data_IF_765772591229
#
_entry.id   IF_765772591229
#
_cell.length_a   1.000
_cell.length_b   1.000
_cell.length_c   1.000
_cell.angle_alpha   90.00
_cell.angle_beta   90.00
_cell.angle_gamma   90.00
#
_symmetry.space_group_name_H-M   'P 1'
#
loop_
_entity.id
_entity.type
_entity.pdbx_description
1 polymer ?
#
# COMPACT_ATOMS: atom_id res chain seq x y z
N UNK A 1 -24.42 1.49 34.74
CA UNK A 1 -24.14 1.00 33.07
C UNK A 1 -22.73 1.91 33.53
N UNK A 2 -21.68 1.41 32.82
CA UNK A 2 -20.31 2.26 32.84
C UNK A 2 -20.90 2.59 31.16
N UNK A 3 -20.27 3.94 30.77
CA UNK A 3 -20.28 3.72 28.77
C UNK A 3 -18.99 3.61 28.51
N UNK A 4 -19.34 2.88 27.18
CA UNK A 4 -18.30 2.73 26.85
C UNK A 4 -17.25 3.61 25.95
N UNK A 5 -17.51 4.41 25.76
CA UNK A 5 -17.16 5.63 24.94
C UNK A 5 -17.69 6.77 24.89
N UNK A 6 -17.47 7.96 24.32
CA UNK A 6 -18.20 9.18 24.23
C UNK A 6 -19.62 9.48 23.63
N UNK A 7 -19.41 8.06 22.87
CA UNK A 7 -20.97 8.32 21.74
C UNK A 7 -21.91 8.05 22.78
N UNK A 8 -21.64 6.75 23.52
CA UNK A 8 -22.69 5.88 24.02
C UNK A 8 -23.02 7.24 25.51
N UNK A 9 -22.14 7.93 26.00
CA UNK A 9 -22.40 8.96 27.10
C UNK A 9 -23.09 10.34 26.83
N UNK A 10 -22.92 10.52 25.36
CA UNK A 10 -23.30 11.60 24.40
C UNK A 10 -25.24 11.32 24.15
N UNK A 11 -25.50 10.02 23.82
CA UNK A 11 -26.55 9.62 23.86
C UNK A 11 -27.33 9.74 24.60
N UNK A 12 -26.65 9.48 26.36
CA UNK A 12 -26.94 9.26 27.51
C UNK A 12 -27.92 10.53 27.98
N UNK A 13 -26.79 11.72 27.52
CA UNK A 13 -27.14 13.39 28.38
C UNK A 13 -27.69 13.84 27.76
N UNK A 14 -28.64 13.58 26.16
CA UNK A 14 -29.48 14.52 25.73
C UNK A 14 -29.07 15.69 24.99
N UNK A 15 -29.39 15.56 23.31
CA UNK A 15 -28.80 16.73 22.51
C UNK A 15 -28.64 17.96 23.25
N UNK A 16 -29.45 18.58 23.93
CA UNK A 16 -28.90 20.19 24.29
C UNK A 16 -27.78 20.21 25.83
N UNK A 17 -28.08 19.05 26.21
CA UNK A 17 -26.84 18.62 27.29
C UNK A 17 -25.16 18.63 26.50
N UNK A 18 -25.34 17.82 25.28
CA UNK A 18 -24.27 17.85 24.77
C UNK A 18 -23.52 19.35 23.74
N UNK A 19 -24.81 19.69 23.30
CA UNK A 19 -24.51 21.08 22.97
C UNK A 19 -23.82 22.08 23.71
N UNK A 20 -24.47 22.53 24.94
CA UNK A 20 -24.12 23.12 25.92
C UNK A 20 -22.38 22.85 26.36
N UNK A 21 -21.59 21.36 26.29
CA UNK A 21 -20.78 21.27 26.68
C UNK A 21 -19.89 20.91 25.65
N UNK A 22 -20.07 20.95 24.52
CA UNK A 22 -19.38 21.42 22.95
C UNK A 22 -19.10 22.74 23.07
N UNK A 23 -19.97 23.77 23.50
CA UNK A 23 -19.78 25.07 23.48
C UNK A 23 -18.93 25.68 24.53
N UNK A 24 -19.58 24.68 25.83
CA UNK A 24 -18.13 25.36 27.29
C UNK A 24 -16.71 24.89 26.64
N UNK A 25 -16.75 23.95 25.66
CA UNK A 25 -15.27 23.06 25.01
C UNK A 25 -14.77 24.37 24.02
N UNK A 26 -15.32 24.67 23.36
CA UNK A 26 -15.13 25.83 21.93
C UNK A 26 -14.62 27.31 22.98
N UNK A 27 -15.07 27.41 24.14
CA UNK A 27 -14.38 28.43 24.78
C UNK A 27 -13.76 28.51 25.34
N UNK A 28 -13.10 27.70 25.54
CA UNK A 28 -12.01 27.06 26.35
C UNK A 28 -11.12 26.16 25.64
N UNK A 29 -10.79 26.31 23.93
CA UNK A 29 -9.72 26.15 23.18
C UNK A 29 -8.73 27.24 22.92
N UNK A 30 -7.83 26.59 22.97
CA UNK A 30 -6.71 27.06 22.67
C UNK A 30 -6.40 27.40 21.17
N UNK A 31 -5.94 28.63 20.82
CA UNK A 31 -5.29 28.63 19.33
C UNK A 31 -4.47 27.49 19.41
N UNK A 32 -4.41 26.66 18.55
CA UNK A 32 -3.18 25.80 17.81
C UNK A 32 -1.79 26.22 17.48
N UNK A 33 -2.28 27.44 16.71
CA UNK A 33 -1.21 28.38 16.14
C UNK A 33 -0.20 28.91 17.29
N UNK A 34 -1.03 29.57 17.96
CA UNK A 34 -0.37 30.08 19.62
C UNK A 34 0.76 29.22 19.99
N UNK A 35 0.03 28.05 20.62
CA UNK A 35 0.69 27.02 21.13
C UNK A 35 2.04 26.10 20.54
N UNK A 36 2.00 26.11 19.24
CA UNK A 36 2.94 25.71 18.58
C UNK A 36 4.14 26.84 18.35
N UNK A 37 3.79 28.39 18.38
CA UNK A 37 4.45 29.05 18.94
C UNK A 37 5.04 29.04 19.69
N UNK A 38 4.41 28.99 21.38
CA UNK A 38 5.33 28.85 22.38
C UNK A 38 6.05 27.66 22.56
N UNK A 39 6.00 26.93 21.57
CA UNK A 39 6.64 25.62 21.82
C UNK A 39 7.86 25.79 20.95
N UNK A 40 8.36 26.48 20.44
CA UNK A 40 9.44 27.09 19.38
C UNK A 40 10.80 26.16 20.21
N UNK A 41 11.30 25.61 19.85
CA UNK A 41 12.51 25.27 20.07
C UNK A 41 14.13 26.65 20.19
N UNK A 42 14.49 27.03 21.12
CA UNK A 42 15.09 27.62 21.34
C UNK A 42 16.81 27.38 20.32
N UNK A 43 16.90 27.12 19.07
CA UNK A 43 17.87 27.23 18.46
C UNK A 43 17.97 27.75 17.50
N UNK A 44 19.56 28.20 17.15
CA UNK A 44 20.33 29.54 16.75
C UNK A 44 20.52 29.29 15.42
N UNK A 45 20.30 27.65 14.54
CA UNK A 45 19.95 27.95 13.06
C UNK A 45 18.92 28.10 12.94
N UNK A 46 18.77 28.93 11.65
CA UNK A 46 17.56 29.46 11.00
C UNK A 46 16.77 28.31 10.00
N UNK A 47 17.80 27.35 9.30
CA UNK A 47 17.50 26.00 8.83
C UNK A 47 16.96 25.05 9.73
N UNK A 48 16.98 24.74 10.67
CA UNK A 48 16.38 23.87 12.11
C UNK A 48 15.26 24.37 12.33
N UNK A 49 15.04 26.06 12.46
CA UNK A 49 14.18 27.01 12.45
C UNK A 49 12.49 26.50 11.96
N UNK A 50 13.09 26.44 10.68
CA UNK A 50 12.07 26.49 9.21
C UNK A 50 11.90 25.15 9.39
N UNK A 51 12.45 24.31 9.24
CA UNK A 51 12.79 22.63 9.55
C UNK A 51 10.97 22.47 10.56
N UNK A 52 11.22 23.18 12.06
CA UNK A 52 10.26 22.85 12.43
C UNK A 52 8.90 23.65 12.66
N UNK A 53 9.01 25.01 11.46
CA UNK A 53 7.74 25.55 10.90
C UNK A 53 7.24 24.79 9.83
N UNK A 54 7.83 24.06 9.26
CA UNK A 54 7.52 23.42 8.20
C UNK A 54 6.76 21.93 8.72
N UNK A 55 7.24 21.51 9.89
CA UNK A 55 7.11 19.99 10.36
C UNK A 55 5.36 20.25 11.20
N UNK A 56 5.31 21.75 11.62
CA UNK A 56 4.08 21.87 13.27
C UNK A 56 3.74 22.91 13.07
N UNK A 57 4.21 24.22 12.21
CA UNK A 57 3.28 25.13 12.05
C UNK A 57 2.77 25.37 11.15
N UNK A 58 3.20 25.63 9.41
CA UNK A 58 2.72 25.18 8.40
C UNK A 58 1.71 24.37 8.10
N UNK A 59 1.42 23.02 8.64
CA UNK A 59 0.15 22.43 9.16
C UNK A 59 -0.71 22.78 9.57
N UNK A 60 -1.20 23.80 10.45
CA UNK A 60 -1.79 24.04 11.40
C UNK A 60 -2.95 25.14 10.71
N UNK A 61 -1.52 26.09 10.07
CA UNK A 61 -1.60 27.05 9.29
C UNK A 61 -2.98 26.68 7.78
N UNK A 62 -2.63 25.56 7.34
CA UNK A 62 -4.03 24.75 6.28
C UNK A 62 -4.90 24.27 6.83
N UNK A 63 -4.77 24.14 8.29
CA UNK A 63 -5.73 23.17 8.81
C UNK A 63 -7.29 23.65 9.18
N UNK A 64 -7.15 24.56 8.96
CA UNK A 64 -8.36 25.52 9.72
C UNK A 64 -9.42 25.78 8.23
N UNK A 65 -8.79 25.81 7.02
CA UNK A 65 -9.94 26.10 5.99
C UNK A 65 -9.67 24.72 4.96
N UNK A 66 -8.88 23.91 4.93
CA UNK A 66 -9.16 22.58 4.13
C UNK A 66 -10.35 21.73 3.84
N UNK A 67 -10.80 21.84 5.09
CA UNK A 67 -11.63 20.46 5.43
C UNK A 67 -12.83 20.85 4.67
N UNK A 68 -13.34 19.78 3.46
CA UNK A 68 -14.41 19.61 2.65
C UNK A 68 -14.31 20.94 1.58
N UNK A 69 -13.77 21.70 0.83
CA UNK A 69 -13.85 22.48 -0.16
C UNK A 69 -12.91 22.15 -1.12
N UNK A 70 -12.52 20.84 -1.43
CA UNK A 70 -11.97 20.43 -2.47
C UNK A 70 -10.54 20.89 -2.83
N UNK A 71 -9.84 20.12 -3.55
CA UNK A 71 -8.30 20.67 -3.81
C UNK A 71 -7.60 21.61 -4.04
N UNK A 72 -9.07 22.25 -4.94
CA UNK A 72 -8.62 23.55 -4.86
C UNK A 72 -8.55 25.19 -4.29
N UNK A 73 -9.36 24.25 -3.11
CA UNK A 73 -9.15 25.53 -2.16
C UNK A 73 -7.98 26.02 -1.35
N UNK A 74 -7.09 24.58 -1.61
CA UNK A 74 -5.51 24.84 -1.11
C UNK A 74 -5.23 25.83 -1.66
N UNK A 75 -4.86 26.01 -3.22
CA UNK A 75 -4.35 27.12 -3.62
C UNK A 75 -4.73 28.49 -3.15
N UNK A 76 -5.81 28.69 -2.86
CA UNK A 76 -6.63 29.80 -2.69
C UNK A 76 -5.83 30.94 -1.15
N UNK A 77 -5.53 29.42 -0.08
CA UNK A 77 -4.79 29.60 1.22
C UNK A 77 -3.52 30.81 1.35
N UNK A 78 -2.89 30.57 0.25
CA UNK A 78 -1.34 30.98 -0.18
C UNK A 78 -1.57 32.78 -0.42
N UNK A 79 -2.92 32.75 -0.64
CA UNK A 79 -3.60 34.32 -0.89
C UNK A 79 -4.57 34.73 -0.06
N UNK A 80 -5.20 34.02 1.28
CA UNK A 80 -6.15 34.43 2.43
C UNK A 80 -5.28 35.22 3.20
N UNK A 81 -6.05 36.22 3.32
CA UNK A 81 -5.29 37.67 4.63
C UNK A 81 -4.98 36.75 5.92
N UNK A 82 -5.95 36.24 6.41
CA UNK A 82 -6.03 35.46 8.04
C UNK A 82 -4.82 34.53 7.69
N UNK A 83 -4.19 33.76 7.05
CA UNK A 83 -2.51 33.03 6.84
C UNK A 83 -2.28 33.60 6.42
N UNK A 84 -2.06 34.59 5.70
CA UNK A 84 -0.95 36.03 5.46
C UNK A 84 -0.89 36.70 6.88
N UNK A 85 -1.53 37.04 7.51
CA UNK A 85 -1.58 37.67 9.03
C UNK A 85 -0.68 36.76 9.98
N UNK A 86 -1.06 35.70 9.93
CA UNK A 86 -0.99 34.39 10.54
C UNK A 86 0.74 33.94 10.56
N UNK A 87 1.24 34.25 9.16
CA UNK A 87 2.59 33.89 8.59
C UNK A 87 3.28 35.24 8.98
N UNK A 88 3.06 36.04 9.21
CA UNK A 88 3.54 37.64 10.01
C UNK A 88 3.95 37.11 11.49
N UNK A 89 3.23 36.78 12.07
CA UNK A 89 3.38 36.34 13.24
C UNK A 89 4.24 35.43 13.73
N UNK A 90 4.51 33.76 13.19
CA UNK A 90 5.23 33.29 12.73
C UNK A 90 6.41 33.58 12.34
N UNK A 91 6.58 34.67 11.51
CA UNK A 91 7.67 35.56 10.89
C UNK A 91 8.52 36.57 12.27
N UNK A 92 7.53 37.02 13.18
CA UNK A 92 8.14 37.60 14.05
C UNK A 92 8.56 37.00 15.10
N UNK A 93 8.13 35.68 15.68
CA UNK A 93 8.16 34.61 16.45
C UNK A 93 9.26 33.60 16.60
N UNK A 94 10.23 33.19 15.01
CA UNK A 94 10.95 32.22 14.34
C UNK A 94 12.25 33.41 13.93
N UNK A 95 12.15 34.77 14.06
CA UNK A 95 13.05 35.49 13.04
C UNK A 95 13.15 35.15 12.05
N UNK A 96 12.46 34.68 11.71
CA UNK A 96 12.48 34.15 9.97
C UNK A 96 12.40 35.09 8.62
N UNK A 97 12.76 35.38 7.67
CA UNK A 97 12.16 35.95 6.80
C UNK A 97 11.14 35.84 5.58
N UNK A 98 9.83 36.81 6.11
CA UNK A 98 8.32 36.43 5.29
C UNK A 98 8.89 35.77 4.00
N UNK A 99 9.93 36.22 3.43
CA UNK A 99 9.95 35.01 1.84
C UNK A 99 10.12 33.74 2.06
N UNK A 100 10.51 33.25 3.09
CA UNK A 100 11.25 31.98 3.20
C UNK A 100 9.96 31.30 3.65
N UNK A 101 9.25 31.95 4.80
CA UNK A 101 8.04 31.02 4.85
C UNK A 101 6.57 31.27 4.36
N UNK A 102 6.62 32.04 3.15
CA UNK A 102 5.58 31.85 2.08
C UNK A 102 5.93 30.64 1.20
N UNK A 103 7.85 30.73 0.57
CA UNK A 103 8.22 29.90 -0.22
C UNK A 103 7.86 28.66 0.33
N UNK A 104 7.65 28.17 1.89
CA UNK A 104 7.89 26.86 2.45
C UNK A 104 6.17 26.87 2.85
N UNK A 105 5.07 27.77 2.71
CA UNK A 105 3.62 27.61 2.54
C UNK A 105 2.92 26.93 0.99
N UNK A 106 3.29 27.68 -0.23
CA UNK A 106 3.39 27.46 -1.07
C UNK A 106 3.99 25.91 -1.99
N UNK A 107 5.14 25.58 -1.28
CA UNK A 107 5.45 24.45 -1.35
C UNK A 107 4.67 23.21 -0.53
N UNK A 108 4.11 23.12 0.71
CA UNK A 108 3.38 22.27 1.54
C UNK A 108 2.24 22.54 0.41
N UNK A 109 1.80 23.61 0.25
CA UNK A 109 -0.17 23.90 -0.62
C UNK A 109 -0.01 22.90 -1.99
N UNK A 110 1.52 23.34 -2.37
CA UNK A 110 1.19 22.29 -3.78
C UNK A 110 1.45 20.73 -3.26
N UNK A 111 2.08 20.65 -2.74
CA UNK A 111 2.21 19.36 -2.28
C UNK A 111 0.77 18.29 -2.10
N UNK A 112 0.31 19.08 -0.91
CA UNK A 112 -1.06 18.81 -0.13
C UNK A 112 -2.51 18.44 -1.56
N UNK A 113 -2.23 19.71 -2.70
CA UNK A 113 -2.95 19.86 -3.80
C UNK A 113 -2.87 18.73 -4.85
N UNK A 114 -1.46 18.16 -5.01
CA UNK A 114 -1.29 16.95 -5.70
C UNK A 114 -1.79 15.76 -4.81
N UNK A 115 -1.31 15.53 -3.78
CA UNK A 115 -2.24 14.52 -3.01
C UNK A 115 -3.45 14.43 -2.92
N UNK A 116 -4.28 15.30 -2.54
CA UNK A 116 -5.65 15.72 -2.95
C UNK A 116 -6.52 15.45 -3.72
N UNK A 117 -5.73 15.88 -5.09
CA UNK A 117 -6.38 15.89 -6.55
C UNK A 117 -5.67 14.11 -7.00
N UNK A 118 -4.52 13.52 -6.47
CA UNK A 118 -4.94 12.03 -6.69
C UNK A 118 -5.52 11.33 -5.89
N UNK A 119 -5.52 11.96 -4.73
CA UNK A 119 -6.88 10.59 -3.71
C UNK A 119 -8.22 10.82 -4.37
N UNK A 120 -8.76 12.35 -4.32
CA UNK A 120 -9.79 12.85 -5.47
C UNK A 120 -10.09 12.09 -6.52
N UNK A 121 -9.29 11.80 -7.59
CA UNK A 121 -9.02 11.27 -8.65
C UNK A 121 -9.00 9.57 -8.93
N UNK A 122 -8.18 9.26 -7.52
CA UNK A 122 -8.97 7.48 -7.54
C UNK A 122 -9.98 7.09 -7.26
N UNK A 123 -10.75 8.01 -6.18
CA UNK A 123 -12.03 7.71 -5.67
C UNK A 123 -13.36 8.05 -6.36
N UNK A 124 -12.75 9.09 -7.65
CA UNK A 124 -13.48 9.25 -8.90
C UNK A 124 -13.77 7.83 -9.64
N UNK A 125 -12.52 7.76 -9.89
CA UNK A 125 -12.00 6.30 -10.84
C UNK A 125 -12.82 5.01 -9.89
N UNK A 126 -12.41 4.89 -8.63
CA UNK A 126 -13.06 3.52 -7.99
C UNK A 126 -14.56 4.00 -8.29
N UNK A 127 -14.92 4.84 -8.06
CA UNK A 127 -16.83 5.33 -8.46
C UNK A 127 -17.32 4.86 -9.34
N UNK A 128 -16.49 5.33 -10.61
CA UNK A 128 -16.72 4.97 -11.98
C UNK A 128 -16.36 3.94 -12.19
N UNK A 129 -15.56 2.70 -11.79
CA UNK A 129 -15.18 1.28 -12.15
C UNK A 129 -16.11 0.20 -11.33
N UNK A 130 -17.03 1.04 -10.16
CA UNK A 130 -17.81 0.31 -9.57
C UNK A 130 -19.54 0.54 -10.33
N UNK A 131 -19.54 1.34 -11.63
CA UNK A 131 -20.46 1.52 -12.53
C UNK A 131 -20.38 0.40 -13.71
N UNK A 132 -19.26 -0.13 -13.71
CA UNK A 132 -19.11 -0.63 -15.00
C UNK A 132 -20.49 -1.94 -14.77
N UNK A 133 -21.07 -2.56 -15.65
CA UNK A 133 -21.93 -3.64 -15.56
C UNK A 133 -21.59 -4.89 -15.45
N UNK A 134 -21.78 -6.03 -14.57
CA UNK A 134 -20.71 -7.35 -14.51
C UNK A 134 -20.75 -7.74 -15.66
N UNK A 135 -21.82 -7.69 -16.80
CA UNK A 135 -21.79 -8.51 -18.03
C UNK A 135 -20.56 -8.23 -18.96
N UNK A 136 -19.93 -7.09 -18.57
CA UNK A 136 -19.08 -6.73 -19.17
C UNK A 136 -17.48 -6.76 -19.18
N UNK A 137 -17.52 -7.26 -18.27
CA UNK A 137 -16.03 -7.50 -17.43
C UNK A 137 -15.74 -8.89 -17.03
N UNK A 138 -17.33 -9.92 -17.18
CA UNK A 138 -17.56 -11.56 -16.57
C UNK A 138 -16.24 -12.13 -17.46
N UNK A 139 -16.31 -12.05 -18.98
CA UNK A 139 -15.33 -12.65 -19.46
C UNK A 139 -14.11 -12.90 -19.17
N UNK A 140 -13.58 -11.32 -18.40
CA UNK A 140 -12.13 -11.59 -18.04
C UNK A 140 -12.03 -12.56 -16.77
N UNK A 141 -12.84 -12.42 -16.11
CA UNK A 141 -13.00 -13.36 -14.61
C UNK A 141 -13.02 -14.60 -15.39
N UNK A 142 -13.23 -15.70 -16.37
CA UNK A 142 -13.39 -16.82 -16.64
C UNK A 142 -12.46 -17.71 -16.61
N UNK A 143 -12.22 -18.88 -16.17
CA UNK A 143 -10.82 -19.64 -16.25
C UNK A 143 -9.51 -19.58 -16.76
N UNK A 144 -8.39 -19.15 -16.26
CA UNK A 144 -6.81 -18.13 -16.36
C UNK A 144 -6.67 -16.84 -16.38
N UNK A 145 -7.10 -16.61 -15.78
CA UNK A 145 -7.53 -14.31 -15.34
C UNK A 145 -6.44 -14.21 -14.79
N UNK A 146 -5.11 -15.00 -14.67
CA UNK A 146 -3.53 -14.46 -14.31
C UNK A 146 -3.41 -14.26 -15.65
N UNK A 147 -2.97 -15.22 -16.52
CA UNK A 147 -2.35 -15.42 -17.72
C UNK A 147 -3.20 -14.34 -18.74
N UNK A 148 -4.72 -14.24 -18.53
CA UNK A 148 -5.07 -12.82 -19.26
C UNK A 148 -4.78 -11.36 -18.76
N UNK A 149 -4.58 -11.20 -17.88
CA UNK A 149 -4.34 -10.14 -17.15
C UNK A 149 -2.51 -9.68 -17.64
N UNK A 150 -2.30 -11.05 -17.24
CA UNK A 150 -0.31 -10.85 -17.91
C UNK A 150 -0.25 -10.55 -19.38
N UNK A 151 -1.45 -10.82 -19.78
CA UNK A 151 -1.19 -10.95 -21.91
C UNK A 151 -1.69 -9.14 -22.28
N UNK A 152 -2.65 -8.74 -21.44
CA UNK A 152 -3.44 -7.95 -21.34
C UNK A 152 -1.74 -6.74 -20.89
N UNK A 153 -1.55 -6.45 -19.77
CA UNK A 153 -0.39 -5.61 -19.57
C UNK A 153 0.74 -6.09 -20.21
N UNK A 154 0.88 -7.07 -20.61
CA UNK A 154 2.54 -7.01 -21.27
C UNK A 154 1.96 -6.88 -22.98
N UNK A 155 0.71 -6.30 -23.57
CA UNK A 155 0.24 -5.95 -24.69
C UNK A 155 0.39 -4.56 -24.22
N UNK A 156 -0.17 -3.79 -23.24
CA UNK A 156 -0.11 -2.83 -22.72
C UNK A 156 0.94 -1.62 -22.96
N UNK A 157 1.63 -2.62 -22.04
CA UNK A 157 3.13 -1.88 -21.89
C UNK A 157 4.15 -2.26 -23.05
N UNK A 158 3.94 -3.05 -23.99
CA UNK A 158 5.02 -4.07 -24.64
C UNK A 158 6.33 -4.89 -24.08
N UNK A 159 5.77 -5.77 -23.08
CA UNK A 159 6.04 -5.94 -22.36
C UNK A 159 6.28 -7.44 -23.11
N UNK A 160 7.61 -8.32 -23.13
CA UNK A 160 8.18 -9.66 -23.79
C UNK A 160 8.87 -10.34 -23.07
N UNK A 161 8.61 -12.08 -23.23
CA UNK A 161 9.16 -12.48 -22.29
C UNK A 161 9.58 -13.04 -20.94
N UNK A 162 8.71 -11.97 -20.02
CA UNK A 162 8.80 -11.58 -18.57
C UNK A 162 7.46 -12.47 -18.20
N UNK A 163 7.17 -12.97 -18.83
CA UNK A 163 5.85 -13.95 -18.20
C UNK A 163 5.42 -13.73 -16.64
N UNK A 164 6.61 -14.92 -16.54
CA UNK A 164 6.95 -15.18 -15.07
C UNK A 164 7.30 -14.25 -14.07
N UNK A 165 7.81 -13.24 -14.52
CA UNK A 165 8.25 -11.90 -13.33
C UNK A 165 6.87 -11.05 -13.51
N UNK A 166 5.87 -11.14 -14.53
CA UNK A 166 4.59 -10.29 -14.06
C UNK A 166 3.73 -11.23 -13.53
N UNK A 167 3.74 -12.45 -13.55
CA UNK A 167 2.83 -13.71 -12.38
C UNK A 167 3.08 -13.09 -10.96
N UNK A 168 4.22 -13.40 -11.25
CA UNK A 168 4.86 -12.99 -9.88
C UNK A 168 4.15 -11.42 -9.17
N UNK A 169 4.51 -10.64 -9.89
CA UNK A 169 3.88 -9.32 -9.33
C UNK A 169 3.02 -9.39 -9.19
N UNK A 170 1.82 -9.48 -10.32
CA UNK A 170 0.46 -9.66 -10.11
C UNK A 170 0.19 -10.38 -8.83
N UNK A 171 0.30 -11.79 -8.33
CA UNK A 171 0.20 -12.50 -7.39
C UNK A 171 0.53 -11.15 -6.25
N UNK A 172 1.29 -10.88 -6.03
CA UNK A 172 2.59 -10.35 -4.55
C UNK A 172 0.95 -8.99 -4.59
N UNK A 173 0.91 -8.26 -5.37
CA UNK A 173 -0.05 -7.08 -5.17
C UNK A 173 -1.12 -7.58 -4.70
N UNK A 174 -2.15 -8.57 -5.97
CA UNK A 174 -3.24 -8.88 -5.81
C UNK A 174 -3.19 -9.27 -3.84
N UNK A 175 -2.42 -9.90 -3.47
CA UNK A 175 -2.24 -10.84 -2.14
C UNK A 175 -2.86 -9.79 -0.72
N UNK A 176 -2.21 -8.59 -0.92
CA UNK A 176 -2.76 -7.93 -0.46
C UNK A 176 -4.46 -8.01 0.13
N UNK A 177 -5.18 -8.43 -1.00
CA UNK A 177 -6.73 -8.48 -0.81
C UNK A 177 -7.25 -9.53 -0.23
N UNK A 178 -6.21 -10.09 0.18
CA UNK A 178 -6.27 -11.82 0.77
C UNK A 178 -7.19 -11.13 2.61
N UNK A 179 -7.64 -11.69 3.37
CA UNK A 179 -8.09 -11.84 4.40
C UNK A 179 -7.04 -12.19 5.48
N UNK A 180 -6.84 -11.81 6.55
CA UNK A 180 -5.52 -12.31 7.54
C UNK A 180 -6.23 -13.16 7.79
N UNK A 181 -5.19 -14.39 8.29
CA UNK A 181 -5.74 -15.43 9.16
C UNK A 181 -5.90 -15.44 10.66
N UNK A 182 -6.64 -16.40 11.00
CA UNK A 182 -7.38 -16.52 12.14
C UNK A 182 -6.55 -15.65 13.59
N UNK A 183 -5.02 -15.93 13.58
CA UNK A 183 -4.96 -15.32 14.40
C UNK A 183 -3.57 -13.68 14.15
N UNK A 184 -4.55 -13.08 13.26
CA UNK A 184 -4.45 -11.67 12.55
C UNK A 184 -3.03 -11.52 11.87
N UNK A 185 -2.43 -12.50 11.59
CA UNK A 185 -0.97 -12.17 10.49
C UNK A 185 -1.87 -12.32 9.23
N UNK A 186 -0.63 -11.79 8.33
CA UNK A 186 -1.16 -11.87 6.76
C UNK A 186 -1.01 -12.74 6.41
N UNK A 187 -1.79 -12.95 5.08
CA UNK A 187 -1.67 -14.14 4.18
C UNK A 187 -0.74 -13.78 3.10
N UNK A 188 -1.06 -12.83 2.19
CA UNK A 188 -0.47 -12.66 1.28
C UNK A 188 1.05 -11.96 1.21
N UNK A 189 1.74 -13.14 0.21
CA UNK A 189 3.17 -12.87 0.17
C UNK A 189 3.93 -11.55 0.01
N UNK A 190 4.91 -11.32 0.17
CA UNK A 190 5.73 -10.22 -0.43
C UNK A 190 7.14 -10.54 -1.03
N UNK A 191 7.52 -9.71 -1.61
CA UNK A 191 8.74 -9.54 -2.24
C UNK A 191 10.00 -8.66 -2.43
N UNK A 192 11.04 -9.43 -3.08
CA UNK A 192 12.25 -8.76 -3.44
C UNK A 192 12.73 -8.77 -4.91
N UNK A 193 12.83 -7.90 -5.66
CA UNK A 193 12.86 -8.20 -7.33
C UNK A 193 14.36 -7.64 -7.42
N UNK A 194 15.60 -8.65 -7.15
CA UNK A 194 16.71 -8.56 -7.65
C UNK A 194 17.01 -8.46 -9.34
N UNK A 195 18.11 -7.75 -9.96
CA UNK A 195 18.15 -7.35 -11.30
C UNK A 195 18.88 -6.28 -11.12
N UNK A 196 20.21 -6.59 -12.27
CA UNK A 196 21.05 -5.40 -12.74
C UNK A 196 20.19 -4.10 -12.99
N UNK A 197 21.18 -3.13 -12.88
CA UNK A 197 20.54 -1.57 -13.20
C UNK A 197 19.98 -2.17 -14.65
N UNK A 198 18.90 -0.98 -15.07
CA UNK A 198 18.60 -1.22 -16.28
C UNK A 198 17.63 -2.27 -17.04
N UNK A 199 17.41 -3.35 -16.19
CA UNK A 199 16.81 -4.83 -16.48
C UNK A 199 15.13 -4.74 -16.29
N UNK A 200 14.71 -3.48 -16.01
CA UNK A 200 13.33 -3.16 -16.36
C UNK A 200 12.36 -3.50 -14.91
N UNK A 201 13.03 -3.75 -13.55
CA UNK A 201 12.77 -3.95 -12.30
C UNK A 201 11.10 -2.91 -12.17
N UNK A 202 11.08 -1.84 -12.18
CA UNK A 202 10.58 -1.07 -12.32
C UNK A 202 8.96 -0.52 -13.04
N UNK A 203 10.01 -1.03 -14.58
CA UNK A 203 8.91 -0.83 -15.87
C UNK A 203 7.67 -2.35 -15.41
N UNK A 204 8.40 -3.11 -15.03
CA UNK A 204 7.55 -4.78 -14.69
C UNK A 204 6.44 -3.98 -13.94
N UNK A 205 6.88 -3.45 -12.41
CA UNK A 205 6.03 -3.33 -11.36
C UNK A 205 4.89 -2.17 -11.67
N UNK A 206 4.98 -0.89 -12.26
CA UNK A 206 4.59 0.30 -12.82
C UNK A 206 3.46 -0.69 -13.82
N UNK A 207 3.88 -1.33 -14.43
CA UNK A 207 3.12 -2.43 -15.92
C UNK A 207 1.64 -2.88 -14.95
N UNK A 208 2.34 -2.93 -14.15
CA UNK A 208 1.34 -3.91 -12.82
C UNK A 208 0.35 -3.32 -12.24
N UNK A 209 0.78 -1.97 -11.73
CA UNK A 209 0.48 -1.26 -10.73
C UNK A 209 -0.67 -0.16 -11.67
N UNK A 210 -0.62 -0.40 -12.89
CA UNK A 210 -1.35 0.77 -13.92
C UNK A 210 -2.44 -0.40 -13.78
N UNK A 211 -3.26 -1.29 -13.65
CA UNK A 211 -3.64 -1.77 -14.23
C UNK A 211 -4.91 -1.94 -13.11
N UNK A 212 -4.10 -2.31 -11.61
CA UNK A 212 -4.79 -1.75 -10.47
C UNK A 212 -5.66 -0.95 -9.99
N UNK A 213 -6.84 -1.21 -9.39
CA UNK A 213 -7.84 -0.36 -8.85
C UNK A 213 -7.10 0.96 -8.47
N UNK A 214 -7.31 2.01 -8.35
CA UNK A 214 -6.14 3.26 -7.95
C UNK A 214 -6.00 2.79 -6.22
N UNK A 215 -6.81 2.93 -5.51
CA UNK A 215 -7.03 2.41 -3.96
C UNK A 215 -5.96 0.75 -3.40
N UNK A 216 -5.88 0.30 -4.31
CA UNK A 216 -4.96 -0.96 -4.14
C UNK A 216 -3.97 -0.83 -3.57
N UNK A 217 -2.82 0.31 -3.99
CA UNK A 217 -1.52 0.51 -4.04
C UNK A 217 -1.05 1.89 -3.88
N UNK A 218 -0.27 1.82 -3.05
CA UNK A 218 0.77 3.49 -2.41
C UNK A 218 2.50 2.88 -2.86
N UNK A 219 2.67 3.99 -4.37
CA UNK A 219 3.55 3.98 -4.53
C UNK A 219 4.21 5.35 -3.97
N UNK A 220 5.71 5.53 -3.62
CA UNK A 220 6.44 6.19 -3.48
C UNK A 220 7.49 6.13 -3.86
N UNK A 221 8.65 7.35 -3.41
CA UNK A 221 10.14 7.59 -3.84
C UNK A 221 11.01 7.82 -2.53
N UNK A 222 9.93 8.09 -1.40
CA UNK A 222 10.70 8.17 -0.16
C UNK A 222 10.00 8.24 0.77
N UNK A 223 9.80 8.12 1.75
CA UNK A 223 9.16 7.83 3.30
C UNK A 223 9.86 7.72 4.59
N UNK A 224 9.10 8.21 5.67
CA UNK A 224 9.76 7.86 6.82
C UNK A 224 8.78 6.99 7.83
N UNK A 225 9.65 6.10 9.05
CA UNK A 225 8.77 5.43 9.46
C UNK A 225 7.60 6.23 10.20
N UNK A 226 8.20 7.27 10.66
CA UNK A 226 7.27 8.41 11.34
C UNK A 226 6.26 8.89 10.50
N UNK A 227 6.35 9.37 9.20
CA UNK A 227 5.06 9.71 8.19
C UNK A 227 4.15 8.52 8.29
N UNK A 228 4.76 7.23 8.09
CA UNK A 228 3.07 6.79 8.20
C UNK A 228 2.69 6.21 9.16
N UNK A 229 3.28 6.43 10.15
CA UNK A 229 2.70 6.02 12.07
C UNK A 229 1.63 7.77 11.95
N UNK A 230 2.09 9.05 11.46
CA UNK A 230 1.09 10.10 11.64
C UNK A 230 -0.06 10.28 10.88
N UNK A 231 0.10 9.40 9.72
CA UNK A 231 -0.93 9.54 8.80
C UNK A 231 -2.26 8.85 9.42
N UNK A 232 -2.37 8.00 10.15
CA UNK A 232 -3.06 6.76 10.68
C UNK A 232 -4.17 8.24 11.40
N UNK A 233 -3.52 9.25 11.41
CA UNK A 233 -4.72 10.29 12.72
C UNK A 233 -5.45 10.69 11.65
N UNK A 234 -5.38 10.77 10.23
CA UNK A 234 -6.55 11.32 9.21
C UNK A 234 -6.72 9.98 8.74
N UNK A 235 -6.50 8.92 8.39
CA UNK A 235 -6.97 7.94 7.77
C UNK A 235 -6.35 6.39 8.54
N UNK A 236 -7.23 5.81 9.61
CA UNK A 236 -6.53 4.98 10.38
C UNK A 236 -6.34 3.56 9.18
N UNK A 237 -7.20 4.11 8.22
CA UNK A 237 -7.10 2.35 6.97
C UNK A 237 -6.72 2.81 6.45
N UNK A 238 -5.94 3.72 5.86
CA UNK A 238 -4.92 4.25 4.81
C UNK A 238 -3.79 3.31 4.24
N UNK A 239 -4.01 1.79 4.93
CA UNK A 239 -2.93 0.78 4.40
C UNK A 239 -3.75 -0.51 4.45
N UNK A 240 -5.02 -0.43 4.78
CA UNK A 240 -5.47 -1.25 4.50
C UNK A 240 -6.09 -2.16 3.19
N UNK A 241 -5.40 -3.59 3.46
CA UNK A 241 -5.65 -4.20 1.30
C UNK A 241 -4.98 -3.65 0.68
N UNK A 242 -3.95 -2.95 0.86
CA UNK A 242 -2.79 -1.98 -0.50
C UNK A 242 -1.17 -2.70 -0.42
N UNK A 243 -0.93 -2.66 -1.55
CA UNK A 243 0.32 -2.97 -2.41
C UNK A 243 1.14 -2.06 -1.93
N UNK A 244 2.01 -2.32 -0.78
CA UNK A 244 3.09 -0.56 -0.86
C UNK A 244 4.49 -1.49 -2.52
N UNK A 245 4.79 0.00 -3.13
CA UNK A 245 5.59 0.20 -4.09
C UNK A 245 6.55 1.18 -3.68
N UNK A 246 7.66 0.82 -2.68
CA UNK A 246 8.67 1.68 -3.04
C UNK A 246 9.87 1.58 -4.25
N UNK A 247 9.66 2.59 -4.97
CA UNK A 247 10.06 2.75 -6.49
C UNK A 247 11.87 2.87 -6.12
N UNK A 248 12.85 2.66 -4.94
CA UNK A 248 13.81 2.79 -4.62
C UNK A 248 13.85 1.52 -3.72
N UNK A 249 15.53 1.04 -3.02
CA UNK A 249 15.39 0.44 -2.21
C UNK A 249 15.99 1.23 -1.15
N UNK A 250 16.42 2.84 -1.24
CA UNK A 250 17.18 3.51 -0.36
C UNK A 250 15.49 4.17 0.50
N UNK A 251 14.00 4.45 -0.42
CA UNK A 251 13.25 4.34 0.64
C UNK A 251 12.59 3.27 1.47
N UNK A 252 13.18 1.91 1.49
CA UNK A 252 13.28 1.04 2.16
C UNK A 252 13.92 1.20 3.24
N UNK A 253 15.27 1.28 3.72
CA UNK A 253 16.04 1.84 4.33
C UNK A 253 15.44 2.01 5.85
N UNK A 254 15.07 3.34 5.15
CA UNK A 254 13.95 4.26 6.27
C UNK A 254 12.96 3.35 6.75
N UNK A 255 12.39 2.56 5.88
CA UNK A 255 10.94 1.98 6.91
C UNK A 255 11.34 0.25 7.20
N UNK A 256 12.27 -0.23 7.07
CA UNK A 256 12.88 -1.37 7.77
C UNK A 256 11.93 -1.59 8.94
N UNK A 257 11.94 -0.70 10.22
CA UNK A 257 11.21 -0.75 11.29
C UNK A 257 9.68 -1.00 10.94
N UNK A 258 9.42 -0.40 10.19
CA UNK A 258 8.14 -0.25 9.91
C UNK A 258 7.59 -1.20 8.86
N UNK A 259 8.13 -1.83 8.15
CA UNK A 259 7.53 -3.21 7.48
C UNK A 259 7.78 -4.40 7.70
N UNK A 260 8.64 -4.80 9.06
CA UNK A 260 8.72 -6.10 9.45
C UNK A 260 7.77 -6.40 10.48
N UNK A 261 6.88 -5.22 11.38
CA UNK A 261 5.68 -5.61 12.12
C UNK A 261 4.54 -5.81 10.77
N UNK A 262 4.22 -5.19 10.12
CA UNK A 262 3.37 -5.05 8.84
C UNK A 262 3.13 -6.15 8.19
N UNK A 263 4.43 -6.56 7.97
CA UNK A 263 4.81 -8.08 6.70
C UNK A 263 4.38 -9.51 7.47
N UNK A 264 4.62 -9.23 9.49
CA UNK A 264 4.50 -10.03 10.40
C UNK A 264 3.30 -10.30 11.18
N UNK A 265 2.55 -9.18 11.73
CA UNK A 265 1.56 -9.31 12.19
C UNK A 265 -0.22 -8.24 11.97
N UNK A 266 0.69 -7.73 10.34
CA UNK A 266 -0.30 -7.13 9.84
C UNK A 266 -0.73 -5.65 10.41
N UNK A 267 0.07 -5.15 11.30
CA UNK A 267 -0.07 -4.19 12.00
C UNK A 267 1.53 -3.53 12.54
N UNK A 268 1.38 -2.67 12.72
CA UNK A 268 3.06 -1.79 13.42
C UNK A 268 2.04 -0.68 14.42
N UNK A 269 2.79 -0.55 15.86
CA UNK A 269 2.82 0.49 16.64
C UNK A 269 3.12 0.69 16.83
N UNK A 270 3.51 2.35 17.15
CA UNK A 270 4.39 3.30 17.70
C UNK A 270 3.68 4.21 18.95
N UNK A 271 4.65 3.94 20.15
CA UNK A 271 4.65 4.96 21.20
C UNK A 271 4.97 6.19 21.14
N UNK A 272 4.32 7.05 21.43
CA UNK A 272 4.82 8.42 20.81
C UNK A 272 4.47 8.98 22.60
N UNK A 273 5.28 10.89 22.56
CA UNK A 273 4.86 11.80 23.64
C UNK A 273 4.49 12.76 22.53
N UNK A 274 3.05 12.78 22.51
CA UNK A 274 2.50 14.49 22.19
C UNK A 274 2.27 15.39 23.51
N UNK A 275 2.09 16.51 23.53
CA UNK A 275 1.61 17.21 24.22
C UNK A 275 -0.16 17.63 24.04
N UNK A 276 -0.69 17.23 25.18
CA UNK A 276 -2.02 17.53 25.29
C UNK A 276 -2.35 18.87 25.83
N UNK A 277 -3.43 19.47 25.17
CA UNK A 277 -4.20 21.11 25.28
C UNK A 277 -3.81 21.58 26.54
N UNK A 278 -3.10 20.76 27.58
CA UNK A 278 -2.80 21.55 28.73
C UNK A 278 -1.42 21.96 28.71
N UNK A 279 -0.49 21.72 27.10
CA UNK A 279 0.61 21.57 27.40
C UNK A 279 1.56 20.61 28.13
N UNK A 280 0.83 19.55 28.39
CA UNK A 280 2.02 18.50 29.50
C UNK A 280 1.88 17.45 28.63
N UNK A 281 3.05 16.58 28.98
CA UNK A 281 3.29 15.41 27.70
C UNK A 281 2.31 13.96 28.37
N UNK A 282 1.85 13.71 27.38
CA UNK A 282 0.56 12.48 26.99
C UNK A 282 1.40 11.80 25.95
N UNK A 283 1.05 10.15 26.78
CA UNK A 283 1.53 9.06 26.11
C UNK A 283 0.32 8.91 24.78
N UNK A 284 1.00 8.81 23.46
CA UNK A 284 -0.09 8.15 22.09
C UNK A 284 0.74 7.24 21.69
N UNK A 285 -0.51 6.32 21.33
CA UNK A 285 -0.79 4.98 20.68
C UNK A 285 -0.67 5.22 19.30
N UNK A 286 -0.27 4.94 18.22
CA UNK A 286 -0.26 5.05 16.64
C UNK A 286 -0.12 3.69 16.31
N UNK A 287 -1.51 3.47 15.91
CA UNK A 287 -1.63 1.51 15.62
C UNK A 287 -1.55 2.12 14.00
N UNK A 288 -1.02 1.25 12.83
CA UNK A 288 -0.84 1.24 11.49
C UNK A 288 -1.40 -0.19 11.37
N UNK A 289 -2.84 0.05 10.45
CA UNK A 289 -3.45 -1.41 10.42
C UNK A 289 -3.28 -2.15 8.69
N UNK A 290 -2.94 -3.10 8.55
CA UNK A 290 -2.49 -3.85 7.23
C UNK A 290 -4.08 -4.59 6.98
N UNK A 291 -3.94 -5.50 5.85
CA UNK A 291 -2.60 -6.12 5.59
C UNK A 291 -2.27 -5.57 4.43
N UNK A 292 -1.24 -5.58 4.19
CA UNK A 292 -0.14 -4.72 2.99
C UNK A 292 0.57 -5.99 2.74
N UNK A 293 1.06 -5.79 1.54
CA UNK A 293 1.82 -6.58 0.54
C UNK A 293 3.04 -5.82 0.04
N UNK A 294 4.18 -6.26 -0.29
CA UNK A 294 5.22 -5.57 -0.99
C UNK A 294 6.20 -6.27 -1.98
N UNK A 295 6.71 -5.52 -3.18
CA UNK A 295 7.50 -5.75 -4.01
C UNK A 295 9.13 -4.81 -3.60
N UNK A 296 10.00 -5.42 -3.64
CA UNK A 296 11.03 -4.09 -3.09
C UNK A 296 12.28 -4.30 -4.55
N UNK A 297 12.17 -3.40 -5.40
CA UNK A 297 12.58 -3.13 -6.21
C UNK A 297 14.28 -3.01 -6.14
N UNK A 298 15.19 -4.17 -6.58
CA UNK A 298 16.95 -3.75 -5.77
C UNK A 298 17.96 -3.88 -6.80
N UNK A 299 18.66 -3.63 -6.63
CA UNK A 299 20.58 -4.15 -7.35
C UNK A 299 21.07 -4.74 -6.24
N UNK A 300 21.05 -4.45 -5.16
CA UNK A 300 21.38 -5.10 -3.88
C UNK A 300 21.36 -6.69 -3.37
N UNK A 301 22.44 -7.71 -3.50
CA UNK A 301 22.02 -8.95 -2.87
C UNK A 301 21.57 -8.94 -1.89
N UNK A 302 21.66 -7.92 -0.87
CA UNK A 302 21.54 -7.99 0.70
C UNK A 302 20.94 -6.58 0.64
N UNK A 303 20.11 -7.17 1.55
CA UNK A 303 19.01 -5.91 2.92
C UNK A 303 19.38 -6.52 4.17
N UNK A 304 18.67 -6.12 5.01
CA UNK A 304 18.26 -6.16 6.31
C UNK A 304 18.46 -7.85 6.68
N UNK A 305 18.77 -8.12 7.12
CA UNK A 305 18.63 -10.21 7.30
C UNK A 305 16.99 -10.79 7.72
N UNK A 306 16.59 -9.56 9.01
CA UNK A 306 15.14 -9.60 9.38
C UNK A 306 14.47 -9.41 8.28
N UNK A 307 14.02 -8.50 7.51
CA UNK A 307 13.30 -8.01 6.39
C UNK A 307 13.41 -9.09 5.52
N UNK A 308 14.36 -9.57 5.03
CA UNK A 308 14.89 -10.54 3.64
C UNK A 308 14.28 -11.92 3.97
N UNK A 309 14.05 -11.94 5.83
CA UNK A 309 13.55 -13.36 5.63
C UNK A 309 12.12 -13.44 5.64
N UNK A 310 11.55 -12.07 5.77
CA UNK A 310 9.97 -12.31 5.41
C UNK A 310 9.97 -12.04 4.00
N UNK A 311 10.32 -12.13 2.78
CA UNK A 311 10.35 -11.55 1.52
C UNK A 311 10.72 -12.78 0.59
N UNK A 312 9.88 -13.02 -0.24
CA UNK A 312 10.08 -14.17 -1.47
C UNK A 312 11.37 -13.46 -2.31
N UNK A 313 12.53 -13.63 -2.82
CA UNK A 313 13.47 -13.17 -3.22
C UNK A 313 12.95 -13.59 -4.68
N UNK A 314 13.14 -12.92 -5.67
CA UNK A 314 12.69 -12.91 -7.04
C UNK A 314 13.98 -12.63 -7.97
N UNK A 315 14.98 -13.08 -8.69
CA UNK A 315 15.79 -12.86 -9.61
C UNK A 315 15.15 -12.51 -11.10
N UNK A 316 15.51 -11.66 -12.09
CA UNK A 316 15.31 -10.89 -13.22
C UNK A 316 16.37 -11.25 -13.77
N UNK A 317 16.63 -12.49 -14.38
CA UNK A 317 18.10 -13.08 -15.30
C UNK A 317 18.36 -12.43 -16.23
N UNK A 318 19.11 -11.91 -16.81
CA UNK A 318 19.42 -11.54 -18.32
C UNK A 318 19.62 -12.93 -19.17
N UNK A 319 18.78 -12.89 -20.14
CA UNK A 319 19.19 -13.75 -21.25
C UNK A 319 19.39 -13.17 -22.63
N UNK A 320 19.80 -14.30 -23.76
CA UNK A 320 20.09 -13.71 -24.82
C UNK A 320 19.40 -13.44 -25.80
N UNK A 321 19.18 -12.28 -26.62
CA UNK A 321 18.33 -11.70 -26.93
C UNK A 321 17.39 -10.77 -27.12
N UNK A 322 17.46 -10.59 -25.73
CA UNK A 322 16.36 -9.92 -24.75
C UNK A 322 16.45 -8.47 -25.54
N UNK A 323 17.62 -7.69 -25.04
CA UNK A 323 18.09 -6.26 -25.23
C UNK A 323 17.24 -5.98 -26.83
N UNK A 324 17.71 -6.82 -27.98
CA UNK A 324 16.59 -6.45 -29.16
C UNK A 324 15.16 -7.11 -28.93
N UNK A 325 14.75 -7.73 -28.45
CA UNK A 325 13.34 -8.22 -28.14
C UNK A 325 12.80 -6.72 -27.69
N UNK A 326 13.12 -6.12 -26.47
CA UNK A 326 12.74 -5.44 -25.65
C UNK A 326 12.82 -4.44 -26.19
N UNK A 327 13.87 -3.93 -27.17
CA UNK A 327 14.07 -2.17 -27.73
C UNK A 327 12.94 -2.72 -29.54
N UNK A 328 12.97 -3.53 -29.80
CA UNK A 328 12.05 -3.59 -30.79
C UNK A 328 10.26 -3.78 -30.11
N UNK A 329 10.65 -4.48 -28.84
CA UNK A 329 8.90 -4.29 -28.71
C UNK A 329 8.17 -2.58 -27.90
N UNK A 330 9.49 -1.70 -27.81
CA UNK A 330 9.55 -0.06 -27.44
C UNK A 330 9.43 0.51 -28.83
N UNK A 331 9.73 0.03 -29.81
CA UNK A 331 9.68 1.07 -31.21
C UNK A 331 8.64 0.42 -31.29
N UNK A 332 7.89 -0.70 -31.37
CA UNK A 332 6.01 -0.57 -31.55
C UNK A 332 5.07 0.09 -31.19
N UNK A 333 5.53 0.64 -29.66
CA UNK A 333 4.59 1.41 -29.29
C UNK A 333 4.83 2.83 -29.94
N UNK A 334 5.87 3.02 -30.59
CA UNK A 334 5.93 4.41 -31.23
C UNK A 334 5.17 4.57 -32.30
N UNK A 335 4.47 3.35 -32.97
CA UNK A 335 4.10 2.99 -34.34
C UNK A 335 2.61 3.85 -34.60
N UNK A 336 2.50 4.12 -35.41
CA UNK A 336 1.08 5.01 -35.68
C UNK A 336 -0.03 4.13 -34.99
N UNK A 337 0.05 3.12 -35.22
CA UNK A 337 -1.18 2.06 -34.84
C UNK A 337 -1.40 1.92 -33.40
N UNK A 338 -0.65 1.96 -32.70
CA UNK A 338 0.24 1.96 -31.22
C UNK A 338 -0.29 2.76 -30.63
N UNK A 339 0.49 3.94 -31.12
CA UNK A 339 -0.01 5.34 -30.44
C UNK A 339 -1.05 6.04 -30.19
N UNK A 340 -2.29 5.49 -30.91
CA UNK A 340 -3.52 5.90 -31.01
C UNK A 340 -4.44 5.38 -30.11
N UNK A 341 -3.41 4.08 -29.77
CA UNK A 341 -4.71 3.17 -28.93
C UNK A 341 -4.75 4.10 -27.64
N UNK A 342 -6.13 4.05 -27.34
CA UNK A 342 -6.58 4.32 -25.88
C UNK A 342 -6.62 2.72 -24.97
N UNK A 343 -6.50 2.37 -23.80
CA UNK A 343 -6.44 1.49 -23.39
C UNK A 343 -7.29 1.22 -22.10
N UNK A 344 -7.78 3.15 -21.84
CA UNK A 344 -8.41 3.39 -20.68
C UNK A 344 -9.66 2.69 -20.19
N UNK A 345 -10.64 2.43 -21.68
CA UNK A 345 -11.65 1.54 -21.11
C UNK A 345 -11.20 -0.01 -20.83
N UNK A 346 -10.41 -0.29 -21.00
CA UNK A 346 -9.63 -2.06 -20.87
C UNK A 346 -9.58 -2.19 -19.33
N UNK A 347 -8.58 -0.96 -18.91
CA UNK A 347 -8.33 -0.51 -17.60
C UNK A 347 -9.51 -0.56 -16.91
N UNK A 348 -10.02 -0.06 -17.03
CA UNK A 348 -11.73 0.18 -16.08
C UNK A 348 -12.09 -0.94 -16.40
N UNK A 349 -12.42 -1.81 -17.41
CA UNK A 349 -12.86 -3.39 -16.88
C UNK A 349 -12.50 -3.71 -16.41
N UNK A 350 -10.64 -4.13 -16.13
CA UNK A 350 -9.77 -5.05 -15.34
C UNK A 350 -10.15 -4.57 -13.95
N UNK A 351 -10.15 -3.17 -13.91
CA UNK A 351 -10.23 -2.25 -12.35
C UNK A 351 -11.42 -2.65 -11.85
N UNK A 352 -12.87 -2.48 -12.42
CA UNK A 352 -13.87 -3.49 -12.22
C UNK A 352 -14.12 -4.87 -12.19
N UNK A 353 -13.35 -5.19 -12.62
CA UNK A 353 -13.17 -7.07 -12.45
C UNK A 353 -13.16 -6.89 -11.07
N UNK A 354 -11.61 -6.95 -11.21
CA UNK A 354 -10.45 -6.95 -9.69
C UNK A 354 -11.33 -6.43 -8.78
N UNK A 355 -12.36 -5.18 -8.46
CA UNK A 355 -12.63 -4.82 -7.09
C UNK A 355 -13.93 -5.58 -7.05
N UNK A 356 -14.70 -6.49 -8.26
CA UNK A 356 -15.71 -7.23 -7.75
C UNK A 356 -15.17 -8.41 -6.80
N UNK A 357 -13.99 -8.90 -6.82
CA UNK A 357 -13.34 -10.19 -6.15
C UNK A 357 -13.37 -9.83 -4.73
N UNK A 358 -13.40 -8.63 -4.12
CA UNK A 358 -13.52 -8.17 -2.97
C UNK A 358 -14.24 -8.17 -1.84
N UNK A 359 -15.70 -8.77 -2.35
CA UNK A 359 -16.80 -9.12 -1.65
C UNK A 359 -15.98 -10.34 -0.75
N UNK A 360 -14.77 -11.49 -1.31
CA UNK A 360 -14.74 -12.56 -0.75
C UNK A 360 -13.22 -12.59 -0.62
N UNK A 361 -12.34 -12.45 0.30
CA UNK A 361 -11.18 -12.42 0.65
C UNK A 361 -10.58 -13.43 1.17
N UNK A 362 -11.16 -14.59 1.76
CA UNK A 362 -11.22 -15.53 2.82
C UNK A 362 -10.85 -16.60 2.07
N UNK A 363 -9.46 -17.31 1.62
CA UNK A 363 -9.35 -18.26 0.61
C UNK A 363 -8.68 -19.25 1.49
N UNK A 364 -9.36 -20.48 1.92
CA UNK A 364 -8.91 -21.79 2.01
C UNK A 364 -8.44 -23.31 1.16
N UNK A 365 -7.89 -24.25 2.09
CA UNK A 365 -7.68 -25.31 1.43
C UNK A 365 -8.10 -26.60 2.73
N UNK A 366 -8.91 -27.50 1.77
CA UNK A 366 -9.18 -28.46 2.42
C UNK A 366 -8.50 -29.45 2.67
N UNK A 367 -7.21 -29.52 2.83
CA UNK A 367 -6.04 -30.75 3.38
C UNK A 367 -5.99 -30.55 4.40
N UNK A 368 -6.08 -31.62 4.97
CA UNK A 368 -5.12 -32.33 5.99
C UNK A 368 -4.23 -33.04 5.55
N UNK A 369 -2.88 -33.16 5.67
CA UNK A 369 -1.96 -34.24 5.35
C UNK A 369 -0.64 -33.70 5.95
N UNK A 370 0.52 -35.19 6.20
CA UNK A 370 1.49 -34.40 6.92
C UNK A 370 2.15 -33.95 5.88
N UNK A 371 2.42 -34.90 4.90
CA UNK A 371 3.20 -34.49 4.13
C UNK A 371 3.26 -32.98 2.72
N UNK A 372 1.90 -32.53 3.22
CA UNK A 372 1.64 -31.14 3.27
C UNK A 372 2.36 -30.30 3.82
N UNK A 373 4.00 -29.89 3.89
CA UNK A 373 4.39 -29.14 4.40
C UNK A 373 5.97 -28.93 4.04
N UNK A 374 6.78 -28.14 4.39
CA UNK A 374 8.09 -27.94 3.54
C UNK A 374 9.08 -28.49 4.36
N UNK A 375 9.50 -29.44 3.94
CA UNK A 375 10.04 -30.31 5.11
C UNK A 375 11.81 -30.26 4.47
N UNK A 376 12.49 -29.26 4.73
CA UNK A 376 13.38 -29.15 4.55
C UNK A 376 14.90 -27.95 5.69
N UNK A 377 15.62 -28.94 6.55
CA UNK A 377 16.07 -28.29 7.86
C UNK A 377 17.57 -27.26 7.00
N UNK A 378 17.90 -27.11 5.75
CA UNK A 378 18.85 -26.72 5.18
C UNK A 378 17.91 -25.07 5.09
N UNK A 379 16.68 -25.01 5.00
CA UNK A 379 16.30 -23.25 5.21
C UNK A 379 16.06 -22.99 6.50
N UNK A 380 16.67 -22.43 6.85
CA UNK A 380 16.54 -21.45 8.69
C UNK A 380 15.40 -20.60 8.74
N UNK A 381 14.98 -20.22 7.81
CA UNK A 381 13.42 -19.56 7.57
C UNK A 381 12.77 -20.40 6.76
N UNK A 382 12.77 -21.53 7.01
CA UNK A 382 11.52 -22.20 5.79
C UNK A 382 10.26 -22.20 6.28
N UNK A 383 9.44 -21.99 7.52
CA UNK A 383 8.50 -21.85 7.63
C UNK A 383 7.97 -20.27 6.79
N UNK A 384 8.71 -19.14 6.86
CA UNK A 384 8.11 -18.31 6.38
C UNK A 384 8.37 -18.05 4.64
N UNK A 385 9.02 -19.12 4.43
CA UNK A 385 9.45 -19.66 2.87
C UNK A 385 8.67 -20.09 2.58
N UNK A 386 7.89 -21.12 3.42
CA UNK A 386 6.50 -21.98 3.31
C UNK A 386 5.50 -21.13 3.16
N UNK A 387 5.33 -20.20 4.29
CA UNK A 387 4.06 -19.01 4.52
C UNK A 387 3.67 -18.18 2.81
N UNK A 388 5.12 -17.61 2.56
CA UNK A 388 4.88 -17.06 1.31
C UNK A 388 4.35 -17.92 0.09
N UNK A 389 4.71 -18.72 0.25
CA UNK A 389 4.73 -19.86 -1.06
C UNK A 389 2.94 -19.99 -1.31
N UNK A 390 2.60 -20.38 -0.15
CA UNK A 390 1.48 -20.49 0.06
C UNK A 390 0.34 -19.11 0.11
N UNK A 391 0.93 -18.26 0.22
CA UNK A 391 0.23 -16.48 -0.06
C UNK A 391 0.66 -16.69 -1.39
N UNK A 392 1.29 -16.88 -2.51
CA UNK A 392 1.24 -16.61 -3.64
C UNK A 392 0.22 -17.86 -4.50
N UNK A 393 -0.20 -19.03 -4.13
CA UNK A 393 -1.19 -20.17 -4.36
C UNK A 393 -2.79 -19.50 -3.90
N UNK A 394 -2.61 -18.90 -2.70
CA UNK A 394 -4.09 -18.15 -2.00
C UNK A 394 -4.24 -16.98 -3.26
N UNK A 395 -3.53 -16.32 -3.45
CA UNK A 395 -3.22 -15.54 -4.60
C UNK A 395 -4.18 -15.49 -5.35
N UNK A 396 -3.08 -16.68 -6.25
CA UNK A 396 -3.87 -17.17 -7.58
C UNK A 396 -5.24 -17.43 -7.24
N UNK A 397 -5.71 -18.65 -6.15
CA UNK A 397 -7.14 -18.79 -5.86
C UNK A 397 -7.89 -18.31 -5.88
N UNK A 398 -7.87 -16.95 -5.02
CA UNK A 398 -8.13 -15.72 -4.91
C UNK A 398 -8.78 -14.89 -6.40
N UNK A 399 -7.96 -14.81 -7.37
CA UNK A 399 -8.12 -14.43 -8.59
C UNK A 399 -8.63 -14.82 -9.13
N UNK A 400 -8.57 -16.40 -9.19
CA UNK A 400 -9.79 -17.12 -9.62
C UNK A 400 -10.77 -17.88 -9.17
N UNK A 401 -11.15 -17.37 -8.10
CA UNK A 401 -12.37 -17.71 -7.16
C UNK A 401 -13.63 -17.73 -7.77
N UNK A 402 -14.33 -16.72 -8.73
CA UNK A 402 -15.19 -17.18 -10.01
C UNK A 402 -15.06 -18.52 -10.73
N UNK A 403 -14.28 -19.19 -11.01
CA UNK A 403 -14.11 -20.57 -11.34
C UNK A 403 -13.15 -21.84 -10.13
N UNK A 404 -13.40 -21.68 -8.73
CA UNK A 404 -13.31 -22.43 -7.48
C UNK A 404 -14.53 -22.68 -6.73
N UNK A 405 -14.69 -23.47 -6.15
CA UNK A 405 -15.82 -23.44 -5.29
C UNK A 405 -15.82 -22.85 -4.53
N UNK A 406 -16.89 -22.16 -3.12
CA UNK A 406 -17.06 -21.47 -2.22
C UNK A 406 -17.96 -22.54 -1.32
N UNK A 407 -17.20 -22.38 0.17
CA UNK A 407 -17.88 -22.84 1.38
C UNK A 407 -18.24 -21.86 2.31
N UNK A 408 -18.84 -22.26 2.76
CA UNK A 408 -19.30 -20.94 4.22
C UNK A 408 -18.74 -21.90 5.13
N UNK A 409 -17.66 -21.22 6.00
CA UNK A 409 -17.34 -21.27 7.12
C UNK A 409 -18.41 -21.11 8.49
N UNK A 410 -17.42 -22.02 9.72
CA UNK A 410 -18.19 -21.87 11.05
C UNK A 410 -18.24 -20.75 11.44
N UNK A 411 -17.92 -19.58 11.03
CA UNK A 411 -18.00 -18.34 11.52
C UNK A 411 -18.80 -17.12 10.52
N UNK A 412 -19.50 -18.29 9.36
CA UNK A 412 -20.68 -17.17 8.65
C UNK A 412 -19.91 -16.69 7.22
N UNK A 413 -18.69 -16.63 7.11
CA UNK A 413 -17.34 -16.12 6.06
C UNK A 413 -17.64 -17.15 4.85
N UNK A 414 -18.16 -16.53 3.83
CA UNK A 414 -17.65 -17.17 2.65
C UNK A 414 -16.34 -17.14 2.39
N UNK A 415 -15.85 -18.69 2.07
CA UNK A 415 -14.28 -18.68 1.69
C UNK A 415 -14.57 -19.47 0.28
N UNK A 416 -13.54 -19.30 -0.63
CA UNK A 416 -12.93 -19.56 -1.64
C UNK A 416 -12.10 -20.66 -1.14
N UNK A 417 -12.85 -21.75 -2.16
CA UNK A 417 -11.73 -23.33 -1.78
C UNK A 417 -10.33 -23.24 -2.93
N UNK A 418 -9.43 -23.27 -2.19
CA UNK A 418 -7.69 -23.44 -3.26
C UNK A 418 -8.13 -24.64 -3.82
N UNK A 419 -7.28 -24.99 -4.79
CA UNK A 419 -7.06 -26.37 -5.69
C UNK A 419 -5.47 -26.59 -5.59
N UNK A 420 -5.10 -27.84 -6.03
CA UNK A 420 -3.87 -28.44 -6.47
C UNK A 420 -3.40 -27.44 -7.67
N UNK A 421 -4.29 -27.28 -8.87
CA UNK A 421 -3.69 -25.81 -9.67
C UNK A 421 -2.89 -24.66 -9.12
N UNK A 422 -3.68 -24.48 -8.01
CA UNK A 422 -3.11 -23.27 -7.31
C UNK A 422 -1.97 -23.26 -6.87
N UNK A 423 -1.60 -24.45 -5.97
CA UNK A 423 -0.31 -24.59 -5.75
C UNK A 423 0.98 -25.00 -6.82
N UNK A 424 0.34 -25.45 -8.21
CA UNK A 424 1.15 -25.71 -9.42
C UNK A 424 1.48 -24.76 -9.98
N UNK A 425 0.77 -23.55 -10.05
CA UNK A 425 1.05 -21.94 -9.68
C UNK A 425 1.90 -21.16 -9.65
N UNK A 426 1.48 -21.50 -8.21
CA UNK A 426 2.59 -20.47 -7.30
C UNK A 426 4.27 -21.52 -7.17
N UNK A 427 3.73 -22.75 -7.76
CA UNK A 427 5.39 -23.14 -7.43
C UNK A 427 5.99 -23.31 -8.62
N UNK A 428 5.35 -23.11 -9.77
CA UNK A 428 6.08 -23.09 -11.28
C UNK A 428 6.48 -21.52 -11.39
N UNK A 429 6.13 -20.43 -10.82
CA UNK A 429 6.32 -19.06 -10.47
C UNK A 429 7.61 -19.05 -9.75
N UNK A 430 7.38 -19.63 -8.46
CA UNK A 430 8.75 -19.54 -7.72
C UNK A 430 9.94 -20.58 -8.46
N UNK A 431 9.94 -21.46 -8.77
CA UNK A 431 10.83 -22.05 -9.29
C UNK A 431 11.43 -21.26 -10.60
N UNK A 432 10.65 -20.66 -11.45
CA UNK A 432 11.31 -20.25 -12.22
C UNK A 432 12.27 -18.68 -12.28
N UNK A 433 11.49 -18.11 -11.02
CA UNK A 433 12.70 -16.74 -11.11
C UNK A 433 12.78 -16.70 -9.59
N UNK A 434 12.78 -17.36 -8.10
CA UNK A 434 13.32 -17.49 -7.20
C UNK A 434 14.57 -18.70 -6.66
N UNK A 435 15.04 -18.78 -7.62
CA UNK A 435 16.26 -20.24 -7.60
C UNK A 435 17.17 -19.82 -6.21
N UNK A 436 17.19 -18.82 -5.99
CA UNK A 436 18.41 -18.39 -4.54
C UNK A 436 17.39 -18.66 -3.34
N UNK A 437 16.01 -19.14 -3.04
CA UNK A 437 15.21 -20.00 -2.18
C UNK A 437 15.49 -20.84 -2.52
N UNK A 438 15.97 -21.99 -3.76
CA UNK A 438 15.48 -23.25 -3.74
C UNK A 438 16.60 -23.74 -3.47
N UNK A 439 16.81 -24.21 -2.08
CA UNK A 439 17.71 -25.61 -2.16
C UNK A 439 16.95 -26.94 -2.02
N UNK A 440 17.21 -27.59 -3.27
CA UNK A 440 16.68 -28.59 -3.05
C UNK A 440 14.76 -28.96 -2.94
N UNK A 441 14.10 -27.91 -3.59
CA UNK A 441 12.63 -28.43 -3.27
C UNK A 441 12.47 -29.31 -4.56
N UNK A 442 12.79 -30.03 -5.87
CA UNK A 442 11.75 -30.86 -6.12
C UNK A 442 11.50 -32.23 -6.17
N UNK A 443 12.19 -33.26 -4.81
CA UNK A 443 11.50 -34.21 -4.17
C UNK A 443 11.03 -33.59 -3.40
N UNK A 444 10.55 -32.67 -2.30
CA UNK A 444 9.14 -32.03 -1.69
C UNK A 444 8.20 -32.02 -2.23
N UNK A 445 8.74 -31.53 -3.67
CA UNK A 445 7.64 -30.65 -4.58
C UNK A 445 6.31 -31.84 -4.73
N UNK A 446 7.42 -32.84 -4.98
CA UNK A 446 6.36 -34.28 -5.54
C UNK A 446 5.69 -34.97 -4.68
N UNK A 447 6.38 -34.80 -3.14
CA UNK A 447 5.29 -34.86 -2.15
C UNK A 447 4.17 -34.05 -1.81
N UNK A 448 4.66 -32.93 -1.77
CA UNK A 448 3.69 -32.11 -1.52
C UNK A 448 2.61 -31.92 -2.97
N UNK A 449 2.85 -32.09 -3.92
CA UNK A 449 1.61 -32.66 -5.40
C UNK A 449 0.86 -33.64 -4.77
N UNK A 450 1.61 -34.54 -4.64
CA UNK A 450 0.68 -36.11 -4.25
C UNK A 450 -0.29 -35.90 -3.52
N UNK A 451 0.12 -35.19 -2.35
CA UNK A 451 -0.90 -34.83 -1.07
C UNK A 451 -1.89 -33.87 -1.49
N UNK A 452 -1.85 -33.61 -2.19
CA UNK A 452 -2.96 -32.66 -2.76
C UNK A 452 -4.15 -33.47 -3.49
N UNK A 453 -3.76 -34.80 -4.15
CA UNK A 453 -4.53 -34.88 -5.46
C UNK A 453 -5.00 -35.97 -4.27
#
# INVERSE_FOLDING_TARGET
MSNKDFADLFAAEGHDAVRRRLEALKERAVDGLELALDALPDEPSNRRRLGYVRERIIPLLLQEKGDGRGPEALRELTKDSAVLAALDDVAAATKLKPGVLKAALEEEVQRRFLEARNAAKAEKEADAASTIHEKIYAPMLEPGVLRRLVEAIARMHGIVGEIKALEFIILVAVGAQLAQLPNGRPLGASGMLIAEAGRGKNYLIDAVVAILPPGWYLSFESASASSMYYRVERDPGFLEHRFLYPNEIEAVDALIEFLRPMLSSSKAMKLTVNKDAEGRNEGQELEVKGPITTIIPTVRNKTDEQLQTRLLIAELEDYEGRVKEHTRAFSKLLRPGYAATDNTEEVGRWQAALGSLTAKRRVVFPLEHEEFALDNDGVSHGARLWANLLGLMCSHAWLEQRNRDAIELSSGERAVVATPDDYEAAYDIFQAISRRSVVNLSETHRKILNALY
#
